data_IF_986228600014
#
_entry.id   IF_986228600014
#
_cell.length_a   1.000
_cell.length_b   1.000
_cell.length_c   1.000
_cell.angle_alpha   90.00
_cell.angle_beta   90.00
_cell.angle_gamma   90.00
#
_symmetry.space_group_name_H-M   'P 1'
#
loop_
_entity.id
_entity.type
_entity.pdbx_description
1 polymer ?
#
# COMPACT_ATOMS: atom_id res chain seq x y z
N UNK A 1 2.89 20.01 -18.29
CA UNK A 1 3.00 18.17 -18.46
C UNK A 1 3.80 17.92 -16.93
N UNK A 2 3.82 17.33 -16.47
CA UNK A 2 4.39 16.90 -15.38
C UNK A 2 5.28 16.23 -15.42
N UNK A 3 6.82 16.56 -15.06
CA UNK A 3 8.01 15.53 -15.21
C UNK A 3 8.79 15.20 -14.10
N UNK A 4 8.30 13.45 -14.30
CA UNK A 4 9.22 13.09 -12.82
C UNK A 4 10.53 12.72 -12.78
N UNK A 5 11.39 13.01 -11.84
CA UNK A 5 12.46 12.87 -10.97
C UNK A 5 12.65 11.52 -10.49
N UNK A 6 13.76 10.63 -10.68
CA UNK A 6 14.03 9.44 -9.75
C UNK A 6 14.72 9.76 -7.91
N UNK A 7 13.81 9.36 -7.37
CA UNK A 7 14.39 9.78 -5.95
C UNK A 7 15.67 8.82 -5.79
N UNK A 8 16.43 9.89 -4.78
CA UNK A 8 18.01 9.95 -4.71
C UNK A 8 18.16 10.31 -2.96
N UNK A 9 18.95 10.04 -2.79
CA UNK A 9 20.07 10.45 -1.12
C UNK A 9 20.32 12.33 -1.57
N UNK A 10 20.69 12.26 -2.80
CA UNK A 10 20.96 13.95 -3.23
C UNK A 10 19.67 14.73 -3.21
N UNK A 11 18.82 14.46 -3.63
CA UNK A 11 17.57 15.12 -3.69
C UNK A 11 16.52 14.82 -2.63
N UNK A 12 16.85 14.00 -1.64
CA UNK A 12 16.15 13.97 -0.68
C UNK A 12 15.85 14.89 0.57
N UNK A 13 16.49 15.84 0.42
CA UNK A 13 16.41 17.57 0.77
C UNK A 13 15.16 18.10 0.83
N UNK A 14 14.87 17.86 -0.74
CA UNK A 14 13.94 18.30 -1.17
C UNK A 14 12.32 17.75 -0.91
N UNK A 15 11.94 16.34 -0.90
CA UNK A 15 11.06 15.73 0.17
C UNK A 15 11.16 16.15 1.36
N UNK A 16 11.79 16.63 2.22
CA UNK A 16 11.82 16.96 3.24
C UNK A 16 11.57 18.09 3.58
N UNK A 17 11.60 19.19 2.95
CA UNK A 17 11.01 20.74 2.86
C UNK A 17 9.20 20.54 2.71
N UNK A 18 8.92 19.47 2.32
CA UNK A 18 7.05 19.07 2.08
C UNK A 18 7.05 18.49 3.49
N UNK A 19 7.82 17.49 3.65
CA UNK A 19 7.10 16.10 4.72
C UNK A 19 7.63 16.77 6.13
N UNK A 20 8.67 17.97 6.57
CA UNK A 20 8.81 18.22 7.89
C UNK A 20 7.45 18.91 8.77
N UNK A 21 6.60 19.65 7.58
CA UNK A 21 5.57 20.11 8.23
C UNK A 21 4.33 19.52 7.90
N UNK A 22 4.33 18.30 7.03
CA UNK A 22 3.19 17.03 7.23
C UNK A 22 2.57 16.49 7.98
N UNK A 23 1.30 16.69 8.47
CA UNK A 23 0.48 16.36 9.80
C UNK A 23 -0.44 15.12 9.29
N UNK A 24 0.19 14.48 8.72
CA UNK A 24 -0.42 13.15 7.85
C UNK A 24 -0.51 12.14 8.50
N UNK A 25 0.81 11.84 9.85
CA UNK A 25 1.27 11.01 10.16
C UNK A 25 1.31 9.37 9.71
N UNK A 26 1.31 9.14 8.87
CA UNK A 26 1.53 8.27 8.15
C UNK A 26 3.18 7.94 7.17
N UNK A 27 3.73 6.52 7.80
CA UNK A 27 5.31 6.54 6.93
C UNK A 27 5.25 6.66 5.53
N UNK A 28 4.98 6.63 4.53
CA UNK A 28 5.21 7.06 3.67
C UNK A 28 5.42 8.85 3.11
N UNK A 29 4.92 9.46 3.87
CA UNK A 29 5.50 10.64 3.85
C UNK A 29 6.63 11.30 4.58
N UNK A 30 7.69 10.25 4.47
CA UNK A 30 8.95 10.98 5.27
C UNK A 30 9.57 10.47 3.87
N UNK A 31 10.70 11.07 3.94
CA UNK A 31 12.08 11.02 2.67
C UNK A 31 12.78 9.34 3.17
N UNK A 32 12.26 8.98 4.39
CA UNK A 32 13.18 7.99 4.42
C UNK A 32 12.81 6.79 4.25
N UNK A 33 11.04 6.33 4.33
CA UNK A 33 10.69 5.76 3.78
C UNK A 33 10.47 6.03 1.89
N UNK A 34 10.48 6.82 1.54
CA UNK A 34 10.91 6.87 -0.47
C UNK A 34 12.05 6.84 -0.18
N UNK A 35 13.22 6.99 0.19
CA UNK A 35 14.37 6.29 0.07
C UNK A 35 14.52 4.90 0.18
N UNK A 36 13.93 4.13 1.11
CA UNK A 36 14.12 3.13 1.21
C UNK A 36 13.61 2.10 0.06
N UNK A 37 12.78 2.57 -0.21
CA UNK A 37 11.55 1.69 -1.13
C UNK A 37 11.79 2.10 -2.54
N UNK A 38 12.38 2.91 -2.42
CA UNK A 38 12.92 3.84 -3.89
C UNK A 38 13.16 3.22 -4.90
N UNK A 39 13.44 1.92 -5.34
CA UNK A 39 14.08 0.90 -6.24
C UNK A 39 12.68 -0.18 -6.14
N UNK A 40 12.29 -0.67 -5.64
CA UNK A 40 11.07 -1.58 -5.17
C UNK A 40 10.03 -0.96 -5.59
N UNK A 41 10.13 0.26 -5.21
CA UNK A 41 8.38 0.64 -5.93
C UNK A 41 8.87 1.71 -7.00
N UNK A 42 9.96 2.11 -7.51
CA UNK A 42 10.41 2.98 -8.45
C UNK A 42 9.82 4.54 -8.14
N UNK A 43 9.77 4.75 -7.13
CA UNK A 43 9.34 6.44 -6.62
C UNK A 43 10.54 7.21 -7.21
N UNK A 44 9.13 8.00 -7.45
CA UNK A 44 9.76 9.54 -8.69
C UNK A 44 8.70 10.85 -8.05
N UNK A 45 9.44 11.64 -8.58
CA UNK A 45 8.78 12.82 -7.63
C UNK A 45 8.68 14.09 -9.23
N UNK A 46 7.55 15.07 -8.57
CA UNK A 46 7.69 16.18 -9.18
C UNK A 46 7.00 17.24 -8.34
N UNK A 47 6.91 18.68 -8.58
CA UNK A 47 6.31 19.68 -8.87
C UNK A 47 5.23 20.18 -9.29
N UNK A 48 4.36 20.49 -8.80
CA UNK A 48 3.23 21.59 -9.77
C UNK A 48 1.94 22.26 -8.49
N UNK A 49 1.94 23.16 -9.26
CA UNK A 49 1.00 24.22 -7.89
C UNK A 49 1.28 24.09 -6.75
N UNK A 50 2.68 24.32 -6.63
CA UNK A 50 3.47 24.64 -5.25
C UNK A 50 3.33 23.57 -4.23
N UNK A 51 2.85 21.91 -4.94
CA UNK A 51 2.93 20.89 -3.90
C UNK A 51 3.55 20.15 -4.68
N UNK A 52 4.16 18.87 -3.18
CA UNK A 52 5.29 17.88 -4.12
C UNK A 52 3.96 16.68 -4.25
N UNK A 53 4.05 15.69 -5.25
CA UNK A 53 3.55 14.85 -5.98
C UNK A 53 4.62 14.05 -6.41
N UNK A 54 4.28 12.66 -5.85
CA UNK A 54 5.00 11.17 -6.17
C UNK A 54 4.20 10.71 -6.43
N UNK A 55 4.73 10.13 -7.34
CA UNK A 55 4.40 8.71 -8.51
C UNK A 55 5.17 7.43 -7.70
N UNK A 56 4.66 6.87 -8.09
CA UNK A 56 4.43 5.05 -7.27
C UNK A 56 4.25 4.18 -8.71
N UNK A 57 5.72 2.90 -9.21
CA UNK A 57 5.27 2.09 -10.08
C UNK A 57 5.73 0.78 -9.94
N UNK A 58 4.28 -0.11 -9.51
CA UNK A 58 5.09 -1.47 -9.10
C UNK A 58 3.79 -2.54 -9.67
N UNK A 59 4.68 -3.68 -9.94
CA UNK A 59 3.86 -4.68 -10.58
C UNK A 59 2.85 -4.04 -12.08
N UNK A 60 3.42 -3.44 -13.05
CA UNK A 60 3.04 -2.48 -13.53
C UNK A 60 1.90 -1.43 -13.60
N UNK A 61 1.64 -1.29 -12.11
CA UNK A 61 0.56 -0.26 -11.75
C UNK A 61 1.66 0.85 -11.52
N UNK A 62 0.56 1.78 -12.29
CA UNK A 62 1.11 3.21 -11.67
C UNK A 62 -0.15 4.25 -10.52
N UNK A 63 0.57 4.82 -9.39
CA UNK A 63 -0.25 5.27 -8.70
C UNK A 63 0.16 6.50 -7.59
N UNK A 64 -0.15 7.27 -7.25
CA UNK A 64 0.85 8.88 -7.06
C UNK A 64 -0.11 9.00 -5.38
N UNK A 65 0.99 9.07 -4.47
CA UNK A 65 0.56 9.49 -3.02
C UNK A 65 -0.52 10.99 -3.56
N UNK A 66 -1.45 10.98 -2.51
CA UNK A 66 -1.81 12.42 -2.32
C UNK A 66 -1.54 13.55 -2.25
N UNK A 67 -1.00 14.91 -2.94
CA UNK A 67 -0.06 15.57 -3.12
C UNK A 67 0.09 15.89 -1.82
N UNK A 68 1.27 16.97 -1.40
CA UNK A 68 1.47 17.64 -0.29
C UNK A 68 1.99 18.85 -0.91
N UNK A 69 1.09 19.88 -0.15
CA UNK A 69 1.30 21.09 -0.33
C UNK A 69 2.41 21.69 0.47
N UNK A 70 2.78 22.72 -0.41
CA UNK A 70 4.14 23.41 0.37
C UNK A 70 3.17 24.99 1.17
N UNK A 71 3.81 25.85 0.97
CA UNK A 71 3.44 26.80 2.18
C UNK A 71 1.97 27.74 0.94
N UNK A 72 2.30 27.59 -0.02
CA UNK A 72 1.50 28.08 -0.99
C UNK A 72 0.96 27.64 -1.89
N UNK A 73 0.51 25.96 -1.66
CA UNK A 73 0.46 25.14 -2.23
C UNK A 73 -0.95 24.62 -2.30
N UNK A 74 -1.44 24.72 -3.66
CA UNK A 74 -2.49 24.00 -4.60
C UNK A 74 -2.80 22.65 -4.20
N UNK A 75 -3.21 22.16 -3.39
CA UNK A 75 -3.83 20.34 -3.66
C UNK A 75 -5.10 19.95 -4.66
N UNK A 76 -5.66 21.05 -5.06
CA UNK A 76 -7.21 20.49 -5.78
C UNK A 76 -6.31 20.99 -7.41
N UNK A 77 -5.33 21.83 -7.96
CA UNK A 77 -4.55 22.15 -8.82
C UNK A 77 -3.39 21.14 -9.04
N UNK A 78 -3.21 20.91 -8.22
CA UNK A 78 -2.31 19.66 -8.04
C UNK A 78 -2.59 18.06 -8.55
N UNK A 79 -3.94 18.00 -7.98
CA UNK A 79 -4.80 16.48 -8.55
C UNK A 79 -5.18 16.64 -9.68
N UNK A 80 -5.35 17.99 -10.26
CA UNK A 80 -5.88 18.62 -11.85
C UNK A 80 -4.50 18.24 -12.99
N UNK A 81 -3.12 18.38 -11.73
CA UNK A 81 -2.17 17.89 -12.94
C UNK A 81 -1.51 16.84 -13.10
N UNK A 82 -1.97 15.76 -12.15
CA UNK A 82 -1.92 14.35 -12.08
C UNK A 82 -2.91 14.01 -13.35
N UNK A 83 -4.03 14.43 -13.18
CA UNK A 83 -5.37 13.74 -14.16
C UNK A 83 -4.81 14.18 -15.67
N UNK A 84 -4.38 15.32 -15.76
CA UNK A 84 -4.07 15.83 -16.94
C UNK A 84 -2.47 15.12 -17.43
N UNK A 85 -1.83 14.46 -16.69
CA UNK A 85 -0.92 13.91 -17.45
C UNK A 85 -1.25 12.35 -17.29
N UNK A 86 -2.38 11.51 -16.23
CA UNK A 86 -2.67 10.48 -16.72
C UNK A 86 -3.19 10.27 -18.26
N UNK A 87 -4.16 11.61 -18.74
CA UNK A 87 -4.69 11.03 -20.00
C UNK A 87 -4.22 11.50 -21.06
N UNK A 88 -2.83 12.60 -21.21
CA UNK A 88 -2.13 12.62 -22.08
C UNK A 88 -0.61 10.96 -22.12
N UNK A 89 -0.29 10.18 -20.77
CA UNK A 89 0.14 9.03 -21.13
C UNK A 89 -0.79 8.24 -20.87
N UNK A 90 -1.96 7.94 -20.88
CA UNK A 90 -2.69 6.58 -20.84
C UNK A 90 -3.07 5.95 -19.66
N UNK A 91 -2.28 6.59 -18.46
CA UNK A 91 -2.00 5.76 -17.27
C UNK A 91 -3.41 5.98 -16.78
N UNK A 92 -4.45 5.47 -16.03
CA UNK A 92 -5.48 5.48 -14.96
C UNK A 92 -4.84 6.29 -13.94
N UNK A 93 -5.86 7.18 -13.66
CA UNK A 93 -5.41 8.15 -12.14
C UNK A 93 -5.27 7.10 -10.96
N UNK A 94 -4.70 6.95 -10.32
CA UNK A 94 -4.96 6.17 -9.10
C UNK A 94 -4.07 7.10 -8.07
N UNK A 95 -5.41 7.92 -7.00
CA UNK A 95 -4.62 7.65 -5.66
C UNK A 95 -4.55 7.65 -4.52
N UNK A 96 -2.83 7.34 -4.25
CA UNK A 96 -3.02 6.15 -3.33
C UNK A 96 -2.41 6.75 -1.69
N UNK A 97 -2.30 6.32 -1.11
CA UNK A 97 -1.81 6.96 0.18
C UNK A 97 -2.59 7.70 0.87
N UNK A 98 -3.87 7.98 0.61
CA UNK A 98 -4.56 9.32 0.76
C UNK A 98 -4.82 8.93 2.34
N UNK A 99 -4.79 10.18 3.19
CA UNK A 99 -4.86 10.48 4.45
C UNK A 99 -6.20 10.57 5.23
N UNK A 100 -6.64 10.05 6.15
CA UNK A 100 -8.08 9.90 6.44
C UNK A 100 -8.80 11.38 5.77
N UNK A 101 -8.07 12.40 6.39
CA UNK A 101 -8.76 13.51 6.35
C UNK A 101 -8.97 14.37 5.32
N UNK A 102 -8.42 13.50 3.86
CA UNK A 102 -8.21 14.12 3.14
C UNK A 102 -9.56 13.43 1.82
N UNK A 103 -9.51 11.98 2.24
CA UNK A 103 -10.71 11.24 2.10
C UNK A 103 -12.21 11.58 1.27
N UNK A 104 -12.40 12.72 2.40
CA UNK A 104 -13.76 13.66 1.98
C UNK A 104 -13.43 14.48 0.78
N UNK A 105 -12.53 15.15 0.16
CA UNK A 105 -12.13 16.01 -0.51
C UNK A 105 -11.96 14.96 -2.24
N UNK A 106 -11.42 13.85 -2.06
CA UNK A 106 -11.62 13.00 -3.15
C UNK A 106 -12.48 12.71 -3.46
N UNK A 107 -13.89 11.82 -2.50
CA UNK A 107 -14.98 11.98 -2.66
C UNK A 107 -15.98 12.80 -3.06
N UNK A 108 -15.38 14.10 -3.14
CA UNK A 108 -16.46 14.84 -3.83
C UNK A 108 -15.73 15.30 -4.86
N UNK A 109 -14.42 14.89 -5.24
CA UNK A 109 -14.31 15.67 -6.80
C UNK A 109 -14.30 14.02 -7.90
N UNK A 110 -14.21 13.00 -6.98
CA UNK A 110 -14.34 11.74 -8.01
C UNK A 110 -16.09 10.70 -7.37
N UNK A 111 -17.23 11.62 -7.84
CA UNK A 111 -17.95 10.88 -7.80
C UNK A 111 -18.59 9.54 -8.18
N UNK A 112 -17.55 8.93 -9.15
CA UNK A 112 -17.51 7.04 -9.26
C UNK A 112 -16.03 6.89 -9.04
N UNK A 113 -16.14 6.24 -7.92
CA UNK A 113 -14.70 6.02 -7.53
C UNK A 113 -14.95 4.66 -6.49
N UNK A 114 -13.76 4.02 -6.82
CA UNK A 114 -13.50 2.48 -5.90
C UNK A 114 -13.00 2.87 -4.48
N UNK A 115 -12.92 2.79 -3.96
CA UNK A 115 -11.97 3.49 -2.85
C UNK A 115 -11.63 1.92 -2.12
N UNK A 116 -10.66 1.76 -1.55
CA UNK A 116 -10.11 0.64 -0.67
C UNK A 116 -9.27 0.62 0.51
N UNK A 117 -9.11 0.54 1.33
CA UNK A 117 -8.74 0.44 2.75
C UNK A 117 -7.83 -0.76 3.54
N UNK A 118 -6.52 -1.01 2.78
CA UNK A 118 -6.54 -2.47 2.94
C UNK A 118 -5.89 -2.71 4.46
N UNK A 119 -6.38 -3.38 5.69
CA UNK A 119 -5.53 -3.34 7.20
C UNK A 119 -4.19 -3.62 7.50
N UNK A 120 -3.34 -4.53 6.18
CA UNK A 120 -2.07 -4.82 6.51
C UNK A 120 -1.28 -3.66 6.37
N UNK A 121 -1.73 -2.65 6.06
CA UNK A 121 -1.11 -1.40 5.65
C UNK A 121 -1.14 -0.42 6.30
N UNK A 122 -2.03 -0.34 7.48
CA UNK A 122 -2.14 0.74 7.95
C UNK A 122 -1.28 0.93 8.95
N UNK A 123 -0.80 1.95 9.82
CA UNK A 123 0.35 2.21 10.37
C UNK A 123 -0.24 2.49 11.79
N UNK A 124 0.90 2.22 12.73
CA UNK A 124 0.68 1.71 13.93
C UNK A 124 1.13 3.38 14.82
N UNK A 125 -0.07 4.44 15.01
CA UNK A 125 0.31 5.42 16.18
C UNK A 125 0.09 4.87 17.18
N UNK A 126 1.33 5.32 18.24
CA UNK A 126 1.34 5.34 19.43
C UNK A 126 1.21 7.00 20.60
N UNK A 127 0.98 7.30 21.41
CA UNK A 127 1.07 8.64 21.95
C UNK A 127 2.33 8.29 22.45
N UNK A 128 3.12 9.10 22.16
CA UNK A 128 4.63 9.30 22.27
C UNK A 128 4.74 9.13 23.95
N UNK A 129 4.09 9.75 24.87
CA UNK A 129 4.25 9.46 26.03
C UNK A 129 4.07 8.35 26.56
N UNK A 130 3.09 7.14 26.21
CA UNK A 130 2.86 6.02 26.56
C UNK A 130 4.27 4.87 26.37
N UNK A 131 5.00 5.42 25.09
CA UNK A 131 5.99 4.53 24.40
C UNK A 131 7.53 5.01 25.36
N UNK A 132 7.31 6.34 25.65
CA UNK A 132 8.45 6.62 27.02
C UNK A 132 8.58 6.29 28.48
N UNK A 133 7.27 6.30 28.59
CA UNK A 133 7.35 5.70 30.02
C UNK A 133 6.43 5.10 29.90
N UNK A 134 5.98 3.91 29.12
CA UNK A 134 4.91 2.72 29.69
C UNK A 134 4.54 2.77 31.03
N UNK A 135 3.63 3.84 31.28
CA UNK A 135 3.07 4.08 32.84
C UNK A 135 1.48 3.39 32.57
N UNK A 136 1.06 2.81 33.25
CA UNK A 136 -0.24 2.18 34.16
C UNK A 136 0.04 0.51 33.61
N UNK A 137 -1.04 0.00 34.48
CA UNK A 137 -1.21 -1.73 34.38
C UNK A 137 -1.31 -2.06 32.68
N UNK A 138 -1.65 -1.68 32.08
CA UNK A 138 -1.60 -1.98 30.69
C UNK A 138 -0.14 -2.13 30.21
N UNK A 139 1.13 -1.42 30.88
CA UNK A 139 2.53 -1.93 29.69
C UNK A 139 3.73 -2.17 31.42
N UNK A 140 2.98 -3.06 32.04
CA UNK A 140 3.17 -3.78 33.27
C UNK A 140 4.20 -4.95 32.65
N UNK A 141 3.94 -5.34 31.61
CA UNK A 141 4.72 -6.12 30.54
C UNK A 141 6.03 -5.91 30.06
N UNK A 142 5.89 -4.66 29.70
CA UNK A 142 6.95 -3.84 28.98
C UNK A 142 7.75 -3.59 29.92
N UNK A 143 7.47 -3.07 30.86
CA UNK A 143 8.27 -2.57 32.31
C UNK A 143 9.20 -3.82 32.76
N UNK A 144 8.24 -4.67 33.16
CA UNK A 144 9.05 -5.75 33.34
C UNK A 144 10.10 -6.64 32.43
N UNK A 145 10.06 -6.46 31.18
CA UNK A 145 10.71 -6.97 30.04
C UNK A 145 11.98 -5.71 30.38
N UNK A 146 11.84 -4.23 30.57
CA UNK A 146 13.11 -3.78 30.49
C UNK A 146 13.36 -4.05 31.87
N UNK A 147 12.97 -4.00 33.00
CA UNK A 147 13.53 -3.96 34.17
C UNK A 147 14.30 -5.28 34.09
N UNK A 148 14.17 -6.62 33.68
CA UNK A 148 14.99 -7.60 33.36
C UNK A 148 16.30 -7.55 32.76
N UNK A 149 15.74 -6.83 31.13
CA UNK A 149 17.26 -6.29 30.59
C UNK A 149 18.27 -5.93 31.54
N UNK A 150 17.84 -4.43 32.29
CA UNK A 150 19.00 -3.92 32.58
C UNK A 150 19.49 -4.96 33.98
N UNK A 151 18.77 -5.63 34.71
CA UNK A 151 19.24 -6.57 35.14
C UNK A 151 19.85 -7.19 34.92
N UNK A 152 20.00 -8.21 33.91
CA UNK A 152 21.13 -8.57 33.17
C UNK A 152 21.91 -7.99 32.30
N UNK A 153 21.87 -7.33 31.82
CA UNK A 153 23.24 -5.85 31.03
C UNK A 153 23.47 -4.94 31.71
N UNK A 154 23.77 -4.61 32.77
CA UNK A 154 23.78 -3.23 33.35
C UNK A 154 24.43 -2.32 33.05
N UNK A 155 25.26 -2.69 32.11
CA UNK A 155 26.40 -1.80 31.46
C UNK A 155 25.40 -1.59 29.94
N UNK A 156 24.29 -1.99 29.99
CA UNK A 156 23.30 -1.87 28.73
C UNK A 156 23.07 -0.01 28.50
N UNK A 157 23.53 0.37 27.29
CA UNK A 157 23.33 1.99 27.23
C UNK A 157 23.04 2.59 25.87
N UNK A 158 21.57 3.70 25.98
CA UNK A 158 21.88 3.51 24.88
C UNK A 158 22.02 5.44 24.11
N UNK A 159 22.72 5.57 22.82
CA UNK A 159 22.82 6.77 22.75
C UNK A 159 22.94 6.85 21.19
N UNK A 160 22.69 8.45 20.38
CA UNK A 160 22.68 8.21 18.84
C UNK A 160 23.66 7.82 18.41
N UNK A 161 24.09 7.46 17.03
CA UNK A 161 24.94 7.05 16.12
C UNK A 161 25.53 7.47 15.03
N UNK A 162 26.61 7.04 14.42
CA UNK A 162 26.88 7.64 13.14
C UNK A 162 26.90 6.72 12.37
N UNK A 163 26.71 6.49 10.78
CA UNK A 163 26.70 6.04 9.85
C UNK A 163 28.45 5.94 9.51
N UNK A 164 29.43 7.03 9.84
CA UNK A 164 30.51 6.64 9.93
C UNK A 164 31.29 6.39 10.60
N UNK A 165 31.37 7.24 12.10
CA UNK A 165 31.89 6.85 13.17
C UNK A 165 31.45 5.42 13.93
N UNK A 166 30.69 4.92 13.94
CA UNK A 166 30.18 3.61 14.18
C UNK A 166 30.12 2.72 13.33
N UNK A 167 30.76 2.87 12.01
CA UNK A 167 30.56 1.77 10.60
C UNK A 167 30.62 0.36 11.40
N UNK A 168 32.31 0.16 11.74
CA UNK A 168 32.32 -0.89 12.42
C UNK A 168 31.40 -1.68 13.50
N UNK A 169 30.75 -0.87 14.60
CA UNK A 169 29.96 -1.44 15.33
C UNK A 169 28.35 -2.04 14.77
N UNK A 170 28.35 -0.98 13.02
CA UNK A 170 26.74 -1.86 12.65
C UNK A 170 27.05 -2.44 11.71
N UNK A 171 28.41 -2.75 11.28
CA UNK A 171 28.76 -3.94 10.74
C UNK A 171 28.60 -5.09 11.61
N UNK A 172 29.12 -5.30 12.26
CA UNK A 172 29.18 -6.10 13.70
C UNK A 172 27.90 -6.60 13.63
N UNK A 173 26.56 -5.48 14.16
CA UNK A 173 25.86 -6.23 14.21
C UNK A 173 25.13 -6.83 13.83
N UNK A 174 25.17 -6.33 12.41
CA UNK A 174 24.24 -6.79 10.91
C UNK A 174 25.15 -8.33 10.75
N UNK A 175 26.07 -8.58 11.22
CA UNK A 175 26.62 -10.14 11.10
C UNK A 175 26.36 -10.73 12.58
N UNK A 176 26.40 -10.52 13.64
CA UNK A 176 25.59 -11.31 14.54
C UNK A 176 24.22 -10.96 14.64
N UNK A 177 23.51 -10.30 13.93
CA UNK A 177 21.55 -10.59 13.38
C UNK A 177 21.18 -11.45 12.69
N UNK A 178 22.09 -11.54 11.46
CA UNK A 178 22.28 -12.79 10.53
C UNK A 178 22.15 -13.46 11.23
N UNK A 179 23.32 -13.87 11.84
CA UNK A 179 23.48 -15.56 12.79
C UNK A 179 22.70 -15.79 13.54
N UNK A 180 22.20 -14.98 14.29
CA UNK A 180 20.54 -15.03 15.13
C UNK A 180 19.33 -14.65 14.35
N UNK A 181 18.79 -14.53 13.18
CA UNK A 181 17.96 -14.45 12.26
C UNK A 181 17.22 -16.10 11.84
N UNK A 182 15.80 -15.94 11.76
CA UNK A 182 15.51 -17.37 11.84
C UNK A 182 15.62 -18.03 10.19
N UNK A 183 16.06 -19.00 10.08
CA UNK A 183 16.43 -19.98 8.99
C UNK A 183 15.43 -19.68 7.68
N UNK A 184 13.91 -19.92 8.45
CA UNK A 184 12.80 -19.87 7.85
C UNK A 184 12.15 -18.80 7.29
N UNK A 185 13.05 -17.49 7.62
CA UNK A 185 12.30 -16.17 7.15
C UNK A 185 12.16 -16.20 5.55
N UNK A 186 11.01 -15.58 5.37
CA UNK A 186 10.29 -15.42 3.77
C UNK A 186 11.44 -14.53 2.71
N UNK A 187 11.52 -14.68 1.96
CA UNK A 187 12.39 -13.62 0.67
C UNK A 187 11.59 -11.88 1.00
N UNK A 188 10.22 -11.73 1.74
CA UNK A 188 10.22 -10.27 1.54
C UNK A 188 10.97 -9.61 3.43
N UNK A 189 11.42 -10.58 4.10
CA UNK A 189 12.15 -10.60 5.25
C UNK A 189 13.32 -10.40 4.96
N UNK A 190 14.17 -11.17 4.30
CA UNK A 190 15.29 -10.76 3.61
C UNK A 190 15.60 -9.70 3.09
N UNK A 191 14.46 -9.28 2.13
CA UNK A 191 14.53 -8.23 1.48
C UNK A 191 14.64 -7.12 1.87
N UNK A 192 14.03 -6.76 3.01
CA UNK A 192 13.61 -5.80 3.88
C UNK A 192 15.15 -5.56 4.76
N UNK A 193 15.70 -6.86 5.30
CA UNK A 193 16.56 -6.86 5.86
C UNK A 193 18.38 -6.23 4.83
N UNK A 194 18.04 -6.56 3.80
CA UNK A 194 19.13 -6.12 3.03
C UNK A 194 19.26 -4.24 2.62
N UNK A 195 17.90 -3.68 2.56
CA UNK A 195 17.31 -2.74 2.37
C UNK A 195 17.73 -1.52 3.97
N UNK A 196 17.31 -2.39 4.97
CA UNK A 196 17.79 -1.83 6.21
C UNK A 196 19.07 -1.61 6.90
N UNK A 197 19.92 -2.49 6.17
CA UNK A 197 21.52 -2.39 6.41
C UNK A 197 21.68 -0.97 5.02
N UNK A 198 21.49 -0.78 3.92
CA UNK A 198 21.92 0.15 2.72
C UNK A 198 20.96 1.43 3.67
N UNK A 199 20.51 2.04 4.64
CA UNK A 199 19.78 2.75 5.11
C UNK A 199 20.45 3.21 6.29
N UNK A 200 20.54 2.14 6.91
CA UNK A 200 21.75 2.72 7.92
C UNK A 200 22.94 3.05 7.40
N UNK A 201 23.53 2.67 6.56
CA UNK A 201 24.92 2.32 5.52
C UNK A 201 24.81 3.86 5.35
N UNK A 202 23.52 4.88 5.01
CA UNK A 202 23.59 5.61 4.20
C UNK A 202 24.45 7.39 4.99
N UNK A 203 25.13 7.91 4.20
CA UNK A 203 25.99 9.33 4.81
C UNK A 203 24.92 9.52 5.67
N UNK A 204 25.48 10.47 6.92
CA UNK A 204 24.58 11.01 8.08
C UNK A 204 23.81 12.16 7.70
N UNK A 205 22.30 12.30 7.65
CA UNK A 205 21.79 13.57 7.34
C UNK A 205 21.61 14.14 8.86
N UNK A 206 21.04 15.14 8.79
CA UNK A 206 20.55 15.91 10.57
C UNK A 206 18.95 15.22 11.08
N UNK A 207 18.27 15.20 9.35
CA UNK A 207 16.55 14.31 9.72
C UNK A 207 17.06 13.14 9.95
N UNK A 208 17.70 12.24 9.79
CA UNK A 208 17.61 10.76 9.78
C UNK A 208 18.46 10.27 10.90
N UNK A 209 17.55 10.29 12.15
CA UNK A 209 17.83 9.87 13.58
C UNK A 209 18.43 8.77 13.77
N UNK A 210 19.47 8.28 14.33
CA UNK A 210 19.82 6.65 14.62
C UNK A 210 20.39 6.50 16.19
N UNK A 211 19.84 5.55 16.71
CA UNK A 211 19.87 5.06 17.62
C UNK A 211 21.15 4.00 17.86
N UNK A 212 21.63 3.26 18.76
CA UNK A 212 22.28 2.27 19.28
C UNK A 212 21.75 1.89 20.61
N UNK A 213 21.93 0.84 20.86
CA UNK A 213 21.72 0.17 22.35
C UNK A 213 23.35 -0.29 22.54
N UNK A 214 24.18 -0.40 23.24
CA UNK A 214 25.46 -0.50 23.31
C UNK A 214 25.49 -1.47 24.73
N UNK A 215 25.89 -2.69 24.80
CA UNK A 215 26.35 -3.48 26.29
C UNK A 215 27.84 -3.20 26.28
N UNK A 216 28.74 -2.65 26.83
CA UNK A 216 30.14 -2.01 26.34
C UNK A 216 29.73 -1.90 25.44
N UNK A 217 30.75 -1.93 24.56
CA UNK A 217 31.41 -1.82 23.14
C UNK A 217 30.47 -2.41 22.28
N UNK A 218 29.63 -3.05 22.67
CA UNK A 218 28.93 -3.87 21.39
C UNK A 218 27.62 -3.73 21.74
N UNK A 219 27.21 -3.20 20.18
CA UNK A 219 26.31 -2.60 19.44
C UNK A 219 25.13 -3.74 19.54
N UNK A 220 24.09 -4.00 20.17
CA UNK A 220 23.17 -5.33 20.58
C UNK A 220 21.62 -4.39 20.23
N UNK A 221 21.46 -3.26 19.76
CA UNK A 221 20.22 -2.81 18.80
C UNK A 221 20.61 -1.73 18.31
N UNK A 222 19.49 -1.24 17.09
CA UNK A 222 19.75 -0.18 16.36
C UNK A 222 18.87 0.26 16.04
N UNK A 223 18.44 1.70 15.77
CA UNK A 223 17.32 2.43 14.78
C UNK A 223 17.52 3.07 14.30
N UNK A 224 16.81 3.74 13.37
CA UNK A 224 16.47 4.60 11.74
C UNK A 224 15.00 5.48 12.24
N UNK A 225 15.16 6.36 12.98
CA UNK A 225 13.87 7.51 13.17
C UNK A 225 14.04 8.26 11.95
N UNK A 226 12.87 9.48 11.39
CA UNK A 226 12.65 10.71 11.60
C UNK A 226 11.43 11.15 11.88
N UNK A 227 11.27 12.97 11.91
CA UNK A 227 10.79 14.06 12.45
C UNK A 227 9.84 14.11 11.42
N UNK A 228 8.20 13.93 11.21
CA UNK A 228 7.32 14.71 10.25
C UNK A 228 6.05 15.03 11.09
N UNK A 229 6.12 16.48 11.28
CA UNK A 229 5.09 17.63 11.56
C UNK A 229 5.10 16.67 13.12
N UNK A 230 4.34 16.58 13.89
CA UNK A 230 4.07 16.35 15.41
C UNK A 230 4.30 14.68 15.59
N UNK A 231 5.06 13.95 14.69
CA UNK A 231 5.50 12.35 14.69
C UNK A 231 6.74 12.23 14.67
N UNK A 232 7.25 11.20 15.20
CA UNK A 232 8.45 10.42 15.16
C UNK A 232 7.55 9.10 14.62
N UNK A 233 8.51 8.95 13.46
CA UNK A 233 8.43 7.63 12.47
C UNK A 233 9.95 6.87 12.70
N UNK A 234 9.36 5.80 12.93
CA UNK A 234 10.51 4.54 13.53
C UNK A 234 10.75 3.73 12.17
N UNK A 235 11.54 3.93 11.07
CA UNK A 235 11.86 2.91 9.75
C UNK A 235 11.92 1.78 10.14
N UNK A 236 13.18 1.22 11.19
CA UNK A 236 14.31 0.87 11.58
C UNK A 236 14.47 0.50 12.91
N UNK A 237 13.81 -0.53 13.26
CA UNK A 237 14.25 -0.72 14.83
C UNK A 237 14.33 -2.58 15.10
N UNK A 238 15.73 -2.75 15.31
CA UNK A 238 16.43 -3.61 15.40
C UNK A 238 17.41 -4.61 16.75
N UNK A 239 17.26 -5.45 17.36
CA UNK A 239 17.44 -6.09 18.16
C UNK A 239 17.90 -7.70 18.72
N UNK A 240 19.54 -7.74 18.85
CA UNK A 240 19.69 -9.16 18.72
C UNK A 240 19.32 -10.13 19.51
N UNK A 241 18.09 -10.92 19.33
CA UNK A 241 17.23 -12.05 19.64
C UNK A 241 18.13 -12.54 21.24
N UNK A 242 19.21 -12.93 21.33
CA UNK A 242 20.06 -13.29 22.41
C UNK A 242 20.08 -12.10 23.78
N UNK A 243 19.06 -10.96 23.68
CA UNK A 243 19.21 -10.02 24.44
C UNK A 243 17.71 -9.65 24.73
N UNK A 244 17.15 -10.53 25.12
CA UNK A 244 15.71 -10.17 25.80
C UNK A 244 15.48 -9.11 26.59
N UNK A 245 14.52 -8.74 26.31
CA UNK A 245 13.66 -7.06 26.53
C UNK A 245 14.64 -5.89 25.59
N UNK A 246 15.22 -6.20 24.81
CA UNK A 246 15.87 -4.98 24.33
C UNK A 246 15.30 -4.61 23.72
N UNK A 247 14.33 -5.32 22.97
CA UNK A 247 13.74 -4.52 22.05
C UNK A 247 12.16 -3.28 22.89
N UNK A 248 11.99 -3.63 23.97
CA UNK A 248 11.06 -2.38 24.46
C UNK A 248 12.12 -1.27 24.95
N UNK A 249 13.11 -1.43 25.46
CA UNK A 249 14.19 -1.19 26.27
C UNK A 249 14.62 0.02 25.09
N UNK A 250 14.99 -0.42 23.41
CA UNK A 250 15.65 0.36 22.58
C UNK A 250 14.09 1.54 22.40
N UNK A 251 13.03 0.80 22.15
CA UNK A 251 11.66 1.72 21.99
C UNK A 251 11.56 2.70 23.02
N UNK A 252 12.15 2.14 24.31
CA UNK A 252 11.41 3.77 25.28
C UNK A 252 12.76 4.59 25.11
N UNK A 253 14.14 4.05 24.91
CA UNK A 253 15.26 5.28 24.94
C UNK A 253 15.60 5.68 23.79
N UNK A 254 15.03 5.28 22.19
CA UNK A 254 15.10 6.00 21.47
C UNK A 254 13.84 7.21 21.09
N UNK A 255 12.52 7.25 21.98
CA UNK A 255 11.02 7.96 21.94
C UNK A 255 11.29 8.82 22.90
N UNK A 256 12.87 8.65 24.18
CA UNK A 256 13.04 9.93 25.04
C UNK A 256 14.14 10.78 24.01
N UNK A 257 15.09 9.87 23.69
CA UNK A 257 15.85 10.46 22.80
C UNK A 257 15.43 11.54 21.79
N UNK A 258 14.97 11.27 20.86
CA UNK A 258 14.25 11.28 19.61
C UNK A 258 12.79 11.91 19.55
N UNK A 259 12.16 11.72 20.58
CA UNK A 259 10.26 12.35 20.53
C UNK A 259 10.36 13.85 20.75
N UNK A 260 11.44 14.40 21.11
CA UNK A 260 11.31 15.89 21.51
C UNK A 260 10.40 16.65 20.64
N UNK A 261 9.15 17.45 20.97
CA UNK A 261 8.44 18.12 20.35
C UNK A 261 7.00 17.25 19.24
N UNK A 262 7.17 15.56 19.25
CA UNK A 262 6.35 15.19 18.80
C UNK A 262 5.19 14.69 19.71
N UNK A 263 3.77 14.44 19.58
CA UNK A 263 2.70 14.23 20.26
C UNK A 263 2.55 12.42 19.76
N UNK A 264 3.16 11.80 18.70
CA UNK A 264 2.86 11.02 18.13
C UNK A 264 4.47 9.84 17.89
N UNK A 265 3.73 8.74 17.98
CA UNK A 265 4.93 7.92 16.93
C UNK A 265 4.76 7.01 16.06
N UNK A 266 4.74 6.91 15.09
CA UNK A 266 4.39 5.90 13.93
C UNK A 266 5.71 5.23 14.03
N UNK A 267 5.17 3.35 14.41
CA UNK A 267 6.02 2.30 13.64
C UNK A 267 5.40 1.74 12.69
N UNK A 268 5.34 2.12 11.62
CA UNK A 268 5.03 1.64 10.11
C UNK A 268 3.59 0.54 10.43
N UNK A 269 3.18 0.25 9.40
CA UNK A 269 2.75 -1.24 9.35
C UNK A 269 3.07 -2.82 10.12
N UNK A 270 2.02 -3.52 9.54
CA UNK A 270 2.50 -4.82 9.80
C UNK A 270 3.04 -5.76 8.57
N UNK A 271 2.79 -5.17 7.16
CA UNK A 271 3.02 -6.16 6.48
C UNK A 271 2.02 -7.35 6.32
N UNK A 272 1.16 -7.48 6.55
CA UNK A 272 0.69 -8.56 6.67
C UNK A 272 1.23 -9.74 7.77
N UNK A 273 2.24 -9.59 8.35
CA UNK A 273 3.20 -10.80 9.23
C UNK A 273 2.47 -10.51 10.42
N UNK A 274 1.80 -12.12 11.22
CA UNK A 274 1.08 -12.20 12.48
C UNK A 274 2.32 -12.02 13.65
N UNK A 275 3.17 -12.20 13.62
CA UNK A 275 4.45 -11.82 14.39
C UNK A 275 4.38 -10.38 14.72
N UNK A 276 4.53 -9.88 13.90
CA UNK A 276 4.92 -8.10 14.00
C UNK A 276 3.61 -7.28 14.42
N UNK A 277 2.22 -8.18 13.75
CA UNK A 277 1.18 -7.52 14.27
C UNK A 277 1.12 -7.57 15.73
N UNK A 278 1.09 -9.09 16.55
CA UNK A 278 0.71 -9.51 17.80
C UNK A 278 1.77 -8.25 18.28
N UNK A 279 3.19 -8.48 18.04
CA UNK A 279 4.39 -7.13 18.61
C UNK A 279 3.83 -6.13 18.95
N UNK A 280 3.30 -5.33 17.91
CA UNK A 280 2.75 -3.90 17.61
C UNK A 280 1.51 -3.58 18.17
N UNK A 281 0.93 -4.69 18.43
CA UNK A 281 -0.45 -4.63 19.71
C UNK A 281 -0.28 -4.95 20.71
N UNK A 282 0.84 -5.01 21.20
CA UNK A 282 1.17 -5.46 22.46
C UNK A 282 1.31 -3.75 23.13
N UNK A 283 2.21 -3.02 22.54
CA UNK A 283 2.47 -1.60 22.64
C UNK A 283 1.01 -0.98 23.14
N UNK A 284 0.00 -1.33 22.69
CA UNK A 284 -1.36 -0.26 22.57
C UNK A 284 -1.24 0.89 22.24
N UNK A 285 -1.44 0.46 20.53
CA UNK A 285 -1.77 1.22 19.63
C UNK A 285 -2.89 2.94 20.00
N UNK A 286 -2.71 4.04 19.75
CA UNK A 286 -3.54 4.65 20.50
C UNK A 286 -4.62 5.06 18.71
N UNK A 287 -3.91 4.33 17.83
CA UNK A 287 -5.16 4.49 16.73
C UNK A 287 -3.77 3.55 15.18
N UNK A 288 -4.89 3.10 14.61
CA UNK A 288 -4.52 2.17 13.18
C UNK A 288 -4.86 3.19 12.23
N UNK A 289 -3.97 4.27 11.44
CA UNK A 289 -4.25 5.19 10.91
C UNK A 289 -4.32 4.56 8.98
N UNK A 290 -5.58 4.91 8.94
CA UNK A 290 -5.98 4.01 7.69
C UNK A 290 -5.28 4.95 6.18
N UNK A 291 -4.57 3.96 5.50
CA UNK A 291 -4.32 4.21 3.90
C UNK A 291 -5.32 4.20 3.17
N UNK A 292 -6.10 5.28 2.66
CA UNK A 292 -7.10 4.88 1.16
C UNK A 292 -6.22 5.24 -0.10
N UNK A 293 -6.81 3.97 -0.55
CA UNK A 293 -6.76 3.78 -2.48
C UNK A 293 -7.78 4.59 -3.07
N UNK A 294 -8.16 5.41 -4.09
CA UNK A 294 -8.41 5.88 -4.47
C UNK A 294 -8.49 5.71 -6.09
N UNK A 295 -9.58 4.65 -6.70
CA UNK A 295 -9.38 4.75 -8.12
C UNK A 295 -10.50 5.10 -9.05
N UNK A 296 -10.39 6.15 -9.14
CA UNK A 296 -11.51 6.91 -9.96
C UNK A 296 -11.70 5.99 -11.43
N UNK A 297 -13.26 5.67 -11.46
CA UNK A 297 -13.92 5.24 -12.58
C UNK A 297 -14.13 5.84 -13.69
N UNK A 298 -14.23 5.40 -14.99
CA UNK A 298 -14.60 5.74 -16.38
C UNK A 298 -15.47 6.22 -15.93
N UNK A 299 -15.54 7.81 -16.97
CA UNK A 299 -16.93 8.50 -17.38
C UNK A 299 -17.61 7.74 -18.32
N UNK A 300 -17.20 6.78 -18.91
CA UNK A 300 -18.03 6.17 -19.99
C UNK A 300 -19.41 5.19 -19.20
N UNK A 301 -18.90 4.61 -17.96
CA UNK A 301 -19.83 3.84 -17.36
C UNK A 301 -20.96 4.58 -16.12
N UNK A 302 -20.47 6.08 -15.94
CA UNK A 302 -20.69 7.04 -15.72
C UNK A 302 -22.36 7.27 -16.17
N UNK A 303 -22.94 7.49 -16.99
CA UNK A 303 -24.35 7.31 -17.44
C UNK A 303 -24.82 6.00 -17.91
N UNK A 304 -23.91 4.88 -17.36
CA UNK A 304 -24.57 3.71 -17.68
C UNK A 304 -25.73 3.30 -16.20
N UNK A 305 -26.90 3.60 -15.89
CA UNK A 305 -27.73 3.03 -14.77
C UNK A 305 -28.13 1.68 -14.80
N UNK A 306 -28.06 0.68 -15.91
CA UNK A 306 -28.46 0.14 -16.01
C UNK A 306 -28.09 -0.63 -17.67
N UNK A 307 -27.83 -1.84 -17.89
CA UNK A 307 -27.32 -2.71 -19.12
C UNK A 307 -28.15 -2.44 -20.13
N UNK A 308 -27.58 -2.02 -20.95
CA UNK A 308 -28.58 -1.64 -22.22
C UNK A 308 -29.48 -3.08 -23.01
N UNK A 309 -30.33 -3.35 -23.45
CA UNK A 309 -30.92 -3.98 -25.00
C UNK A 309 -30.42 -3.52 -26.31
N UNK A 310 -29.09 -4.54 -26.87
CA UNK A 310 -28.72 -3.96 -27.96
C UNK A 310 -29.08 -5.15 -28.92
N UNK A 311 -29.67 -4.93 -30.22
CA UNK A 311 -29.75 -5.04 -31.18
C UNK A 311 -28.99 -5.47 -32.56
N UNK A 312 -28.66 -6.77 -33.26
CA UNK A 312 -27.76 -6.76 -34.46
C UNK A 312 -28.78 -7.50 -35.21
N UNK A 313 -28.63 -7.62 -36.70
CA UNK A 313 -29.21 -8.67 -37.71
C UNK A 313 -29.80 -10.12 -36.55
N UNK A 314 -29.03 -10.36 -35.78
CA UNK A 314 -29.18 -11.80 -35.57
C UNK A 314 -29.49 -11.76 -34.16
N UNK A 315 -28.94 -11.37 -33.70
CA UNK A 315 -28.64 -11.67 -31.63
C UNK A 315 -29.27 -10.07 -31.14
N UNK A 316 -29.27 -10.63 -29.90
CA UNK A 316 -30.09 -9.46 -28.91
C UNK A 316 -28.96 -9.64 -28.03
N UNK A 317 -28.18 -8.43 -27.35
CA UNK A 317 -27.17 -8.15 -26.25
C UNK A 317 -27.93 -7.80 -25.01
N UNK A 318 -28.39 -8.43 -23.86
CA UNK A 318 -28.50 -7.97 -22.89
C UNK A 318 -28.46 -8.22 -21.86
N UNK A 319 -28.83 -8.09 -20.05
CA UNK A 319 -28.22 -8.52 -18.86
C UNK A 319 -28.69 -9.84 -18.91
N UNK A 320 -27.55 -9.98 -18.19
CA UNK A 320 -27.41 -11.66 -17.48
C UNK A 320 -28.50 -11.39 -16.58
N UNK A 321 -29.37 -12.56 -16.67
CA UNK A 321 -30.62 -12.71 -15.16
C UNK A 321 -30.60 -13.92 -14.56
N UNK A 322 -31.04 -14.06 -13.56
CA UNK A 322 -30.80 -15.01 -12.73
C UNK A 322 -31.83 -16.33 -13.76
N UNK A 323 -32.46 -16.26 -14.41
CA UNK A 323 -33.41 -17.55 -15.80
C UNK A 323 -31.75 -17.61 -16.05
N UNK A 324 -30.37 -17.14 -16.61
CA UNK A 324 -30.04 -17.40 -17.64
C UNK A 324 -28.70 -18.18 -16.61
N UNK A 325 -28.70 -18.40 -15.51
CA UNK A 325 -27.48 -19.14 -14.40
C UNK A 325 -27.40 -20.73 -14.95
N UNK A 326 -28.08 -21.45 -15.31
CA UNK A 326 -27.51 -22.87 -15.44
C UNK A 326 -26.83 -22.79 -16.91
N UNK A 327 -27.13 -21.85 -17.79
CA UNK A 327 -26.54 -21.95 -18.75
C UNK A 327 -25.73 -21.04 -19.27
N UNK A 328 -25.69 -19.83 -18.14
CA UNK A 328 -24.44 -19.49 -17.98
C UNK A 328 -23.29 -19.85 -17.31
N UNK A 329 -23.66 -20.73 -16.56
CA UNK A 329 -22.62 -21.42 -15.44
C UNK A 329 -21.79 -22.56 -16.54
N UNK A 330 -22.59 -23.55 -17.60
CA UNK A 330 -21.84 -24.04 -18.39
C UNK A 330 -20.86 -23.24 -19.75
N UNK A 331 -21.25 -22.44 -20.29
CA UNK A 331 -20.41 -21.11 -20.83
C UNK A 331 -19.21 -21.28 -19.67
N UNK A 332 -19.48 -20.45 -18.64
CA UNK A 332 -17.79 -19.93 -17.79
C UNK A 332 -17.05 -21.11 -17.27
N UNK A 333 -17.88 -22.02 -17.23
CA UNK A 333 -17.37 -23.63 -16.45
C UNK A 333 -16.95 -24.28 -18.22
N UNK A 334 -16.72 -23.92 -19.49
CA UNK A 334 -16.18 -24.90 -20.65
C UNK A 334 -14.78 -24.24 -20.76
N UNK A 335 -14.01 -25.47 -20.61
CA UNK A 335 -12.69 -25.16 -20.29
C UNK A 335 -11.97 -24.92 -21.61
N UNK A 336 -12.30 -25.70 -22.75
CA UNK A 336 -12.16 -24.76 -23.89
C UNK A 336 -11.97 -23.33 -24.74
N UNK A 337 -13.60 -22.64 -24.24
CA UNK A 337 -14.28 -21.62 -24.28
C UNK A 337 -13.28 -20.62 -23.23
N UNK A 338 -12.54 -21.06 -22.31
CA UNK A 338 -12.14 -20.11 -21.01
C UNK A 338 -10.19 -20.21 -21.69
N UNK A 339 -10.26 -21.57 -22.56
CA UNK A 339 -8.40 -21.45 -23.22
C UNK A 339 -7.82 -19.90 -23.35
N UNK A 340 -8.53 -18.83 -23.54
CA UNK A 340 -7.82 -17.69 -23.58
C UNK A 340 -8.83 -16.70 -22.94
N UNK A 341 -9.22 -16.93 -22.11
CA UNK A 341 -9.98 -15.91 -21.29
C UNK A 341 -9.14 -14.99 -20.26
N UNK A 342 -8.22 -15.91 -19.95
CA UNK A 342 -7.06 -14.91 -18.76
C UNK A 342 -7.65 -15.07 -17.43
N UNK A 343 -8.89 -16.11 -17.22
CA UNK A 343 -9.12 -15.81 -15.60
C UNK A 343 -9.13 -17.22 -15.68
N UNK A 344 -8.67 -16.93 -14.29
CA UNK A 344 -8.77 -18.41 -13.39
C UNK A 344 -10.69 -18.45 -12.73
N UNK A 345 -10.99 -18.92 -13.44
CA UNK A 345 -12.62 -18.85 -12.30
C UNK A 345 -13.23 -19.67 -11.11
N UNK A 346 -11.84 -20.41 -10.85
CA UNK A 346 -12.02 -20.70 -9.90
C UNK A 346 -10.98 -20.20 -8.65
N UNK A 347 -10.10 -19.82 -9.21
CA UNK A 347 -9.38 -19.53 -7.97
C UNK A 347 -9.28 -18.30 -7.77
N UNK A 348 -10.22 -17.05 -8.12
CA UNK A 348 -10.56 -15.57 -7.80
C UNK A 348 -12.07 -15.64 -7.03
N UNK A 349 -12.47 -16.87 -6.62
CA UNK A 349 -13.77 -16.59 -6.33
C UNK A 349 -13.50 -16.11 -4.29
N UNK A 350 -12.19 -16.80 -3.74
CA UNK A 350 -12.35 -16.83 -2.22
C UNK A 350 -13.14 -17.24 -1.50
N UNK A 351 -14.56 -18.09 -1.78
CA UNK A 351 -15.13 -18.65 -1.16
C UNK A 351 -15.75 -20.07 -2.33
N UNK A 352 -16.50 -20.68 -1.55
CA UNK A 352 -16.89 -22.17 -2.02
C UNK A 352 -17.87 -21.63 -3.39
N UNK A 353 -17.79 -22.40 -4.70
CA UNK A 353 -18.36 -21.66 -5.62
C UNK A 353 -19.89 -22.23 -5.51
N UNK A 354 -20.76 -21.49 -6.10
CA UNK A 354 -22.39 -21.53 -5.41
C UNK A 354 -22.58 -21.50 -6.65
N UNK A 355 -23.75 -22.33 -7.29
CA UNK A 355 -24.93 -22.01 -8.57
C UNK A 355 -24.43 -20.33 -9.21
N UNK A 356 -24.65 -19.58 -8.03
CA UNK A 356 -24.93 -18.00 -8.33
C UNK A 356 -23.68 -17.24 -8.34
N UNK A 357 -22.50 -17.92 -8.14
CA UNK A 357 -21.13 -17.44 -8.19
C UNK A 357 -20.87 -15.98 -9.24
N UNK A 358 -21.03 -16.95 -10.70
CA UNK A 358 -20.20 -16.40 -11.55
C UNK A 358 -21.39 -15.00 -12.08
N UNK A 359 -23.18 -15.33 -12.14
CA UNK A 359 -24.16 -14.64 -11.98
C UNK A 359 -23.63 -13.20 -10.79
N UNK A 360 -23.12 -13.15 -9.85
CA UNK A 360 -23.27 -12.62 -8.72
C UNK A 360 -21.91 -11.59 -8.73
N UNK A 361 -20.78 -12.77 -9.77
CA UNK A 361 -20.04 -11.59 -9.66
C UNK A 361 -19.95 -10.46 -10.61
N UNK A 362 -20.81 -10.74 -11.55
CA UNK A 362 -21.55 -10.15 -12.87
C UNK A 362 -22.13 -8.96 -12.85
N UNK A 363 -22.74 -9.24 -11.51
CA UNK A 363 -23.74 -8.62 -10.84
C UNK A 363 -23.19 -7.34 -10.69
N UNK A 364 -22.24 -8.01 -9.28
CA UNK A 364 -21.32 -6.37 -8.78
C UNK A 364 -20.62 -5.89 -9.42
N UNK A 365 -19.64 -6.78 -10.62
CA UNK A 365 -18.96 -5.90 -11.37
C UNK A 365 -19.31 -4.89 -12.13
N UNK A 366 -20.71 -4.78 -12.65
CA UNK A 366 -21.43 -4.06 -12.74
C UNK A 366 -22.14 -3.08 -12.05
N UNK A 367 -22.39 -3.36 -11.05
CA UNK A 367 -22.80 -2.33 -9.88
C UNK A 367 -21.17 -1.14 -9.34
N UNK A 368 -20.22 -1.85 -9.40
CA UNK A 368 -19.02 -1.54 -9.44
C UNK A 368 -18.47 -0.55 -10.61
N UNK A 369 -19.21 -0.77 -11.50
CA UNK A 369 -18.30 0.00 -12.77
C UNK A 369 -17.12 -1.08 -13.47
N UNK A 370 -16.78 -1.94 -13.02
CA UNK A 370 -15.54 -3.08 -12.90
C UNK A 370 -15.96 -3.49 -14.72
N UNK A 371 -17.20 -4.04 -14.66
CA UNK A 371 -17.16 -4.48 -16.03
C UNK A 371 -18.62 -4.51 -16.54
N UNK A 372 -19.22 -4.50 -18.05
CA UNK A 372 -20.34 -4.77 -18.62
C UNK A 372 -20.59 -6.16 -19.25
N UNK A 373 -21.19 -7.29 -18.59
CA UNK A 373 -21.23 -8.42 -19.07
C UNK A 373 -22.68 -8.80 -19.81
N UNK A 374 -22.62 -8.89 -21.32
CA UNK A 374 -23.64 -9.01 -21.71
C UNK A 374 -23.97 -9.92 -22.11
N UNK A 375 -25.08 -10.81 -21.98
CA UNK A 375 -25.74 -12.28 -22.42
C UNK A 375 -26.10 -12.18 -24.39
N UNK A 376 -25.44 -12.71 -24.81
CA UNK A 376 -25.69 -12.78 -26.19
C UNK A 376 -26.52 -13.70 -26.33
N UNK A 377 -27.26 -13.75 -27.07
CA UNK A 377 -28.72 -14.30 -27.41
C UNK A 377 -29.40 -14.63 -28.43
N UNK A 378 -29.49 -15.92 -29.21
CA UNK A 378 -29.90 -15.99 -30.81
C UNK A 378 -31.59 -16.46 -30.31
N UNK A 379 -32.56 -15.58 -30.63
CA UNK A 379 -33.97 -16.27 -30.64
C UNK A 379 -34.46 -16.04 -29.02
N UNK A 380 -33.85 -15.38 -28.23
CA UNK A 380 -34.20 -15.80 -26.63
C UNK A 380 -32.95 -16.11 -25.64
N UNK A 381 -32.54 -17.10 -26.46
CA UNK A 381 -31.31 -18.27 -26.18
C UNK A 381 -30.03 -17.68 -25.70
N UNK A 382 -29.32 -17.97 -24.66
CA UNK A 382 -28.43 -17.68 -24.21
C UNK A 382 -27.65 -18.39 -25.13
N UNK A 383 -26.75 -17.36 -26.17
CA UNK A 383 -25.42 -18.59 -26.80
C UNK A 383 -24.19 -18.29 -26.37
N UNK A 384 -23.86 -17.46 -25.65
CA UNK A 384 -22.57 -16.37 -25.13
C UNK A 384 -22.52 -15.62 -24.55
N UNK A 385 -21.94 -14.71 -24.23
CA UNK A 385 -21.02 -13.81 -23.50
C UNK A 385 -19.95 -12.73 -24.22
N UNK A 386 -20.23 -11.36 -24.17
CA UNK A 386 -19.39 -10.26 -24.61
C UNK A 386 -19.55 -9.25 -23.42
N UNK A 387 -18.42 -8.79 -23.01
CA UNK A 387 -18.00 -8.31 -21.71
C UNK A 387 -17.04 -7.16 -22.44
N UNK A 388 -17.23 -5.92 -21.64
CA UNK A 388 -16.19 -5.20 -21.63
C UNK A 388 -15.80 -4.66 -20.06
N UNK A 389 -14.64 -4.68 -20.05
CA UNK A 389 -13.40 -5.02 -18.42
C UNK A 389 -12.61 -3.98 -19.05
N UNK A 390 -11.82 -3.71 -18.18
CA UNK A 390 -10.37 -2.89 -18.04
C UNK A 390 -10.94 -1.68 -18.68
N UNK A 391 -12.10 -0.84 -18.12
CA UNK A 391 -11.91 0.81 -18.34
C UNK A 391 -11.07 1.59 -18.27
N UNK A 392 -10.18 1.99 -19.42
CA UNK A 392 -9.03 3.09 -19.11
C UNK A 392 -9.38 4.41 -18.93
N UNK A 393 -8.89 5.25 -18.50
CA UNK A 393 -9.08 6.83 -18.12
C UNK A 393 -9.45 7.26 -19.37
N UNK A 394 -8.95 7.21 -20.53
CA UNK A 394 -9.00 7.65 -21.92
C UNK A 394 -10.79 7.25 -23.05
N UNK A 395 -11.44 6.32 -21.88
CA UNK A 395 -12.49 6.03 -22.76
C UNK A 395 -12.51 4.54 -23.42
N UNK A 396 -11.63 4.10 -23.38
CA UNK A 396 -11.15 2.57 -23.94
C UNK A 396 -11.37 1.57 -22.77
N UNK A 397 -11.64 0.42 -23.17
CA UNK A 397 -11.99 -0.87 -22.78
C UNK A 397 -11.35 -2.26 -23.42
N UNK A 398 -11.41 -3.20 -22.73
CA UNK A 398 -11.09 -4.82 -23.27
C UNK A 398 -12.08 -5.17 -23.56
N UNK A 399 -12.19 -5.60 -24.80
CA UNK A 399 -13.51 -6.48 -25.11
C UNK A 399 -12.95 -7.91 -25.45
N UNK A 400 -13.81 -9.14 -24.22
CA UNK A 400 -13.75 -10.04 -24.36
C UNK A 400 -15.23 -10.75 -24.89
N UNK A 401 -14.68 -11.82 -25.85
CA UNK A 401 -16.27 -12.49 -26.42
C UNK A 401 -16.42 -13.90 -25.99
N UNK A 402 -17.28 -14.49 -25.53
CA UNK A 402 -17.14 -16.25 -25.89
C UNK A 402 -18.50 -16.64 -26.49
N UNK A 403 -18.54 -17.42 -27.49
CA UNK A 403 -19.92 -18.32 -27.86
C UNK A 403 -19.75 -19.78 -27.46
N UNK A 404 -20.92 -20.39 -26.94
CA UNK A 404 -21.14 -21.66 -26.45
C UNK A 404 -20.76 -22.54 -27.97
N UNK A 405 -20.14 -23.84 -27.35
CA UNK A 405 -19.53 -24.36 -28.86
C UNK A 405 -20.54 -25.19 -29.89
N UNK A 406 -21.78 -24.86 -29.02
CA UNK A 406 -23.08 -25.85 -30.31
C UNK A 406 -23.51 -24.45 -30.92
N UNK A 407 -22.80 -23.21 -31.08
CA UNK A 407 -23.34 -22.11 -32.07
C UNK A 407 -21.76 -21.74 -32.68
N UNK A 408 -20.73 -22.27 -32.06
CA UNK A 408 -19.60 -21.63 -32.55
C UNK A 408 -19.32 -21.73 -34.49
N UNK A 409 -18.52 -21.05 -35.19
CA UNK A 409 -18.45 -21.10 -36.38
C UNK A 409 -19.54 -20.60 -37.32
N UNK A 410 -20.25 -20.00 -36.77
CA UNK A 410 -21.47 -18.98 -37.17
C UNK A 410 -21.32 -17.95 -37.21
N UNK A 411 -20.36 -17.28 -37.21
CA UNK A 411 -19.87 -15.45 -36.87
C UNK A 411 -21.13 -14.68 -35.64
N UNK A 412 -21.52 -15.73 -34.93
CA UNK A 412 -22.08 -15.09 -34.17
C UNK A 412 -20.86 -13.69 -33.07
N UNK A 413 -19.84 -14.65 -32.38
CA UNK A 413 -19.45 -13.72 -31.92
C UNK A 413 -18.07 -12.64 -32.40
N UNK A 414 -18.36 -12.42 -34.23
CA UNK A 414 -17.98 -11.56 -34.61
C UNK A 414 -19.16 -10.22 -35.05
N UNK A 415 -20.59 -11.12 -34.62
CA UNK A 415 -21.64 -9.58 -34.81
C UNK A 415 -22.04 -9.74 -33.72
N UNK A 416 -21.61 -9.78 -32.59
CA UNK A 416 -21.70 -9.35 -30.86
C UNK A 416 -20.92 -8.61 -31.01
#
# INVERSE_FOLDING_TARGET
>A
MLTFKNITVRNAAMLRRYYENCDYALCEYSAGVKLMWRSALRYAWAEAAGCLIIRCESEGRVSFDYPVAGPDGDEDAALSAIEAYCMETGIQPEISIVPEEKAPVLLSRYPYVRVSNIRTWRDYLYYKEDLQLFAGRRYSGQRNHIKKFYAQWPNAEFRPISAKADAGAIEQFWGDFKAEFPKDSGSKAMAELELSKKMMAMPDKPWLLRGGMFDGEKLIALSLCEKCGETLIIHIEKALYSYAGAYPAMVQAEVAAFGDGCAYVNREDDAGDRGLRTSKLQYGPAKLAPKYHFLPQNELLRHVSAIPELKTERLTLSAITEADIPAYNALVLDSDRNRWWGYDDVGGLGAPVTERSFYDVARRDFENRMAVNFAVRLNGTLIGEAVLYNFDYRGSAELGCRIDKAYAGNGYGTEA
#
